data_IF_594769857961
#
_entry.id   IF_594769857961
#
_cell.length_a   1.000
_cell.length_b   1.000
_cell.length_c   1.000
_cell.angle_alpha   90.00
_cell.angle_beta   90.00
_cell.angle_gamma   90.00
#
_symmetry.space_group_name_H-M   'P 1'
#
loop_
_entity.id
_entity.type
_entity.pdbx_description
1 polymer ?
#
# COMPACT_ATOMS: atom_id res chain seq x y z
N UNK A 1 -28.55 -6.07 -24.04
CA UNK A 1 -28.80 -6.00 -22.71
C UNK A 1 -28.18 -4.74 -21.65
N UNK A 2 -29.22 -3.85 -21.24
CA UNK A 2 -28.81 -2.38 -20.28
C UNK A 2 -27.58 -3.28 -19.53
N UNK A 3 -26.06 -2.87 -19.45
CA UNK A 3 -24.97 -2.90 -18.60
C UNK A 3 -25.47 -1.92 -17.45
N UNK A 4 -25.42 -2.69 -16.54
CA UNK A 4 -25.17 -2.13 -15.22
C UNK A 4 -24.30 -1.33 -15.02
N UNK A 5 -24.15 -0.11 -14.71
CA UNK A 5 -22.79 0.91 -14.37
C UNK A 5 -23.05 1.38 -12.98
N UNK A 6 -22.21 0.82 -11.93
CA UNK A 6 -22.13 1.12 -10.70
C UNK A 6 -21.36 1.95 -10.53
N UNK A 7 -21.28 3.55 -9.93
CA UNK A 7 -20.57 4.55 -9.76
C UNK A 7 -20.13 3.91 -8.25
N UNK A 8 -18.61 4.20 -8.31
CA UNK A 8 -17.63 3.71 -6.88
C UNK A 8 -16.98 5.12 -7.36
N UNK A 9 -16.28 5.28 -5.98
CA UNK A 9 -15.38 6.58 -5.37
C UNK A 9 -14.21 6.01 -4.53
N UNK A 10 -14.89 4.89 -4.22
CA UNK A 10 -13.34 4.10 -2.90
C UNK A 10 -13.81 2.79 -3.32
N UNK A 11 -12.44 2.19 -3.04
CA UNK A 11 -12.66 0.70 -2.32
C UNK A 11 -11.94 0.29 -1.15
N UNK A 12 -11.94 -0.66 -1.02
CA UNK A 12 -10.91 -1.03 0.41
C UNK A 12 -11.01 -2.73 0.20
N UNK A 13 -9.64 -3.03 0.59
CA UNK A 13 -8.72 -4.15 0.62
C UNK A 13 -8.63 -4.81 2.23
N UNK A 14 -8.96 -5.99 2.50
CA UNK A 14 -8.23 -6.64 3.57
C UNK A 14 -6.67 -6.92 2.81
N UNK A 15 -5.75 -6.50 3.72
CA UNK A 15 -3.94 -6.79 3.34
C UNK A 15 -3.58 -8.28 3.90
N UNK A 16 -4.49 -8.44 4.63
CA UNK A 16 -4.40 -10.26 5.38
C UNK A 16 -3.00 -10.11 6.29
N UNK A 17 -2.59 -9.03 6.80
CA UNK A 17 -1.57 -8.49 7.94
C UNK A 17 -2.22 -7.96 8.87
N UNK A 18 -1.23 -7.96 9.91
CA UNK A 18 -1.45 -7.16 11.24
C UNK A 18 -0.80 -5.72 11.67
N UNK A 19 -0.94 -5.11 12.05
CA UNK A 19 -0.11 -3.78 12.41
C UNK A 19 1.49 -4.07 12.84
N UNK A 20 1.22 -5.12 13.39
CA UNK A 20 2.49 -5.85 14.19
C UNK A 20 3.44 -5.74 12.66
N UNK A 21 2.96 -6.49 11.56
CA UNK A 21 3.78 -6.30 10.10
C UNK A 21 3.83 -5.12 9.73
N UNK A 22 3.33 -4.18 9.91
CA UNK A 22 4.01 -2.95 9.37
C UNK A 22 4.25 -2.04 10.27
N UNK A 23 4.78 -2.34 11.75
CA UNK A 23 5.69 -1.81 12.65
C UNK A 23 7.42 -2.42 12.37
N UNK A 24 7.01 -4.10 11.97
CA UNK A 24 8.57 -4.38 11.49
C UNK A 24 8.88 -3.43 10.36
N UNK A 25 7.93 -3.59 9.46
CA UNK A 25 8.35 -3.16 8.13
C UNK A 25 8.83 -1.75 7.93
N UNK A 26 7.96 -0.43 9.04
CA UNK A 26 8.66 0.74 8.71
C UNK A 26 9.26 0.90 9.90
N UNK A 27 10.41 1.79 9.40
CA UNK A 27 11.72 2.11 10.40
C UNK A 27 10.87 3.37 11.37
N UNK A 28 11.03 3.55 12.59
CA UNK A 28 10.41 4.47 13.57
C UNK A 28 11.40 5.22 13.41
N UNK A 29 10.87 6.26 13.20
CA UNK A 29 11.41 8.17 13.36
C UNK A 29 11.27 8.67 14.53
N UNK A 30 10.82 8.06 15.50
CA UNK A 30 11.16 8.02 16.57
C UNK A 30 11.71 7.62 17.59
N UNK A 31 12.81 6.77 17.58
CA UNK A 31 14.14 6.35 17.89
C UNK A 31 15.38 6.88 18.09
N UNK A 32 15.94 7.29 19.17
CA UNK A 32 17.23 7.92 18.62
C UNK A 32 18.50 7.37 17.51
N UNK A 33 18.61 8.31 17.07
CA UNK A 33 19.69 8.27 15.94
C UNK A 33 19.04 7.71 15.01
N UNK A 34 17.17 7.42 14.55
CA UNK A 34 16.81 6.93 13.23
C UNK A 34 16.95 8.17 12.44
N UNK A 35 17.04 7.65 10.99
CA UNK A 35 16.89 8.97 10.05
C UNK A 35 16.40 7.51 8.94
N UNK A 36 15.24 7.20 9.01
CA UNK A 36 14.01 6.67 8.05
C UNK A 36 13.38 7.09 7.23
N UNK A 37 13.15 6.77 6.29
CA UNK A 37 12.41 7.00 5.48
C UNK A 37 11.08 5.98 4.59
N UNK A 38 9.81 6.21 4.97
CA UNK A 38 8.88 5.05 4.80
C UNK A 38 8.07 5.45 3.46
N UNK A 39 8.09 4.68 2.29
CA UNK A 39 7.77 4.70 1.20
C UNK A 39 6.47 4.00 0.79
N UNK A 40 5.25 4.77 -0.01
CA UNK A 40 4.61 4.01 -0.72
C UNK A 40 4.68 4.25 -1.95
N UNK A 41 4.73 3.39 -2.88
CA UNK A 41 4.85 2.60 -4.47
C UNK A 41 3.58 2.51 -4.66
N UNK A 42 2.38 2.77 -5.95
CA UNK A 42 1.72 2.66 -6.20
C UNK A 42 1.33 2.99 -8.02
N UNK A 43 0.34 2.15 -8.43
CA UNK A 43 -0.16 1.94 -9.71
C UNK A 43 -1.57 1.83 -9.66
N UNK A 44 -2.34 2.99 -9.92
CA UNK A 44 -3.90 3.13 -10.19
C UNK A 44 -4.38 3.37 -11.47
N UNK A 45 -3.04 3.47 -12.95
CA UNK A 45 -3.74 3.48 -13.65
C UNK A 45 -4.94 2.90 -14.63
N UNK A 46 -4.73 1.04 -13.45
CA UNK A 46 -5.51 0.61 -14.41
C UNK A 46 -7.32 1.51 -13.95
N UNK A 47 -7.73 1.90 -12.75
CA UNK A 47 -8.70 2.49 -12.69
C UNK A 47 -8.89 4.00 -14.20
N UNK A 48 -8.28 4.77 -14.09
CA UNK A 48 -8.51 5.27 -15.19
C UNK A 48 -8.53 5.16 -16.79
N UNK A 49 -8.20 3.66 -17.09
CA UNK A 49 -8.35 3.17 -18.50
C UNK A 49 -9.49 2.55 -18.78
N UNK A 50 -9.53 1.73 -17.59
CA UNK A 50 -11.00 0.57 -17.48
C UNK A 50 -12.17 0.96 -16.68
N UNK A 51 -11.78 2.08 -16.00
CA UNK A 51 -13.05 2.12 -15.09
C UNK A 51 -13.77 3.86 -15.23
N UNK A 52 -12.97 4.57 -15.53
CA UNK A 52 -12.99 5.89 -16.23
C UNK A 52 -12.96 7.17 -14.90
N UNK A 53 -11.95 6.18 -14.21
CA UNK A 53 -11.24 7.46 -13.26
C UNK A 53 -10.80 8.93 -13.47
N UNK A 54 -11.45 10.04 -13.83
CA UNK A 54 -10.80 11.26 -14.46
C UNK A 54 -9.61 11.75 -13.79
N UNK A 55 -9.58 11.56 -12.35
CA UNK A 55 -7.95 12.26 -11.72
C UNK A 55 -8.02 11.67 -10.62
N UNK A 56 -6.09 11.64 -10.14
CA UNK A 56 -5.89 10.98 -9.12
C UNK A 56 -5.94 12.13 -8.31
N UNK A 57 -5.77 13.45 -8.06
CA UNK A 57 -5.77 14.52 -7.40
C UNK A 57 -6.06 14.34 -5.96
N UNK A 58 -7.24 13.70 -6.07
CA UNK A 58 -8.29 13.79 -4.88
C UNK A 58 -8.04 12.43 -4.35
N UNK A 59 -7.24 11.58 -4.88
CA UNK A 59 -7.27 10.95 -4.52
C UNK A 59 -6.18 10.44 -2.58
N UNK A 60 -6.85 9.62 -1.96
CA UNK A 60 -6.36 9.48 -0.55
C UNK A 60 -6.09 7.73 -0.37
N UNK A 61 -5.35 7.86 0.37
CA UNK A 61 -4.95 6.33 1.15
C UNK A 61 -5.46 6.33 2.85
N UNK A 62 -5.83 5.20 3.09
CA UNK A 62 -5.68 5.26 4.49
C UNK A 62 -5.99 3.99 4.94
N UNK A 63 -5.51 4.06 6.28
CA UNK A 63 -5.47 2.54 6.61
C UNK A 63 -6.36 2.21 8.09
N UNK A 64 -7.16 1.29 8.14
CA UNK A 64 -7.88 1.13 8.82
C UNK A 64 -6.94 -0.36 9.80
N UNK A 65 -7.58 -0.06 11.48
CA UNK A 65 -6.73 -0.76 12.32
C UNK A 65 -7.46 -1.71 12.61
N UNK A 66 -8.04 -3.11 13.06
CA UNK A 66 -9.24 -4.03 13.64
C UNK A 66 -10.68 -3.85 12.98
N UNK A 67 -10.98 -3.02 12.18
CA UNK A 67 -12.25 -3.02 11.28
C UNK A 67 -12.35 -1.59 10.56
N UNK A 68 -13.23 -1.78 8.90
CA UNK A 68 -13.36 -0.68 8.30
C UNK A 68 -14.18 0.37 9.31
N UNK A 69 -13.75 1.34 9.75
CA UNK A 69 -14.65 2.75 10.23
C UNK A 69 -14.04 2.87 11.73
N UNK A 70 -12.77 1.66 12.11
CA UNK A 70 -11.94 1.85 13.18
C UNK A 70 -10.80 3.05 13.16
N UNK A 71 -10.22 3.00 13.65
CA UNK A 71 -8.62 3.85 14.09
C UNK A 71 -8.35 3.43 12.42
N UNK A 72 -8.09 4.69 12.38
CA UNK A 72 -7.27 5.03 10.80
C UNK A 72 -6.07 6.12 11.20
N UNK A 73 -5.54 5.90 9.98
CA UNK A 73 -4.02 6.43 9.55
C UNK A 73 -4.03 6.63 8.48
N UNK A 74 -3.83 8.18 7.93
CA UNK A 74 -4.41 8.17 6.41
C UNK A 74 -2.62 8.23 6.02
N UNK A 75 -2.18 7.18 5.10
CA UNK A 75 -0.75 7.46 4.58
C UNK A 75 -0.33 7.84 3.49
N UNK A 76 -1.61 8.46 2.70
CA UNK A 76 -1.54 9.34 1.26
C UNK A 76 -3.00 10.17 1.49
N UNK A 77 -2.47 11.58 1.79
CA UNK A 77 -4.03 12.27 2.12
C UNK A 77 -3.87 13.24 0.56
N UNK A 78 -5.20 13.22 0.28
CA UNK A 78 -5.46 13.86 -0.86
C UNK A 78 -5.05 15.04 -1.30
N UNK A 79 -4.75 15.66 -2.68
CA UNK A 79 -3.61 16.47 -3.15
C UNK A 79 -2.38 16.20 -3.29
N UNK A 80 -1.93 14.97 -2.46
CA UNK A 80 -0.36 14.59 -2.81
C UNK A 80 -0.14 13.41 -3.80
N UNK A 81 -0.70 13.45 -4.67
CA UNK A 81 -1.04 12.63 -5.79
C UNK A 81 -1.23 13.58 -7.29
N UNK A 82 -0.93 13.57 -8.41
CA UNK A 82 -1.49 14.03 -9.83
C UNK A 82 -1.81 12.91 -10.61
N UNK A 83 -1.04 12.26 -10.63
CA UNK A 83 -0.45 10.88 -11.58
C UNK A 83 -1.44 9.71 -10.71
N UNK A 84 -1.79 8.58 -11.70
CA UNK A 84 -2.10 7.33 -11.45
C UNK A 84 -0.89 6.48 -11.05
N UNK A 85 0.02 6.78 -11.13
CA UNK A 85 1.70 6.08 -10.66
C UNK A 85 2.58 6.89 -9.93
N UNK A 86 3.78 6.31 -9.07
CA UNK A 86 4.26 7.43 -8.59
C UNK A 86 4.78 6.45 -7.03
N UNK A 87 5.61 7.23 -6.31
CA UNK A 87 6.41 6.98 -4.90
C UNK A 87 5.48 8.22 -4.15
N UNK A 88 5.43 7.92 -2.94
CA UNK A 88 5.08 8.96 -1.97
C UNK A 88 5.69 8.81 -0.48
N UNK A 89 6.75 9.63 -0.38
CA UNK A 89 6.56 9.49 1.51
C UNK A 89 5.66 9.40 2.19
N UNK A 90 4.98 8.51 2.99
CA UNK A 90 4.64 8.30 4.53
C UNK A 90 4.94 9.29 5.28
N UNK A 91 4.29 10.27 5.84
CA UNK A 91 4.81 11.10 6.77
C UNK A 91 5.18 10.53 8.44
N UNK A 92 6.06 10.97 8.92
CA UNK A 92 6.31 10.75 10.45
C UNK A 92 5.40 10.43 11.15
N UNK A 93 4.53 11.74 11.18
CA UNK A 93 3.03 11.44 11.80
C UNK A 93 2.35 9.86 11.56
N UNK A 94 2.16 9.79 10.67
CA UNK A 94 1.29 8.56 10.18
C UNK A 94 2.40 7.00 10.48
N UNK A 95 3.40 7.38 10.61
CA UNK A 95 4.51 6.13 11.16
C UNK A 95 4.22 5.95 12.58
N UNK A 96 3.89 6.79 13.73
CA UNK A 96 3.75 7.04 14.81
C UNK A 96 2.49 7.08 15.07
N UNK A 97 1.94 7.28 14.31
CA UNK A 97 -0.12 6.53 14.45
C UNK A 97 -0.28 5.03 14.52
N UNK A 98 0.43 4.47 13.71
CA UNK A 98 0.72 3.40 13.09
C UNK A 98 1.69 2.47 14.38
N UNK A 99 2.42 2.84 14.53
CA UNK A 99 3.11 2.34 15.91
C UNK A 99 2.11 2.14 16.69
N UNK A 100 1.44 3.12 17.30
CA UNK A 100 0.75 3.09 18.27
C UNK A 100 -0.87 2.53 18.58
N UNK A 101 -1.07 1.47 17.33
CA UNK A 101 -2.38 0.91 17.06
C UNK A 101 -1.62 -0.57 17.81
N UNK A 102 -2.48 -1.12 18.03
CA UNK A 102 -2.56 -2.75 18.84
C UNK A 102 -2.24 -3.80 17.93
N UNK A 103 -0.92 -4.41 18.15
CA UNK A 103 -0.20 -4.98 17.21
C UNK A 103 -0.67 -6.26 16.43
N UNK A 104 -1.82 -6.84 17.25
CA UNK A 104 -2.97 -8.14 16.48
C UNK A 104 -3.84 -7.41 16.27
N UNK A 105 -4.12 -5.98 15.62
CA UNK A 105 -5.37 -5.29 14.79
C UNK A 105 -4.83 -6.13 13.18
N UNK A 106 -5.94 -6.77 12.95
CA UNK A 106 -5.72 -6.67 11.22
C UNK A 106 -6.09 -5.19 10.46
N UNK A 107 -5.23 -5.50 9.44
CA UNK A 107 -4.81 -3.95 8.72
C UNK A 107 -5.90 -4.05 6.79
N UNK A 108 -6.83 -2.66 7.04
CA UNK A 108 -7.21 -2.79 5.57
C UNK A 108 -6.42 -1.23 5.04
N UNK A 109 -6.86 -1.58 3.94
CA UNK A 109 -6.36 0.01 3.04
C UNK A 109 -7.57 0.14 2.08
N UNK A 110 -8.06 1.96 2.23
CA UNK A 110 -9.43 2.31 1.91
C UNK A 110 -8.63 3.23 0.87
N UNK A 111 -8.61 3.32 -0.10
CA UNK A 111 -8.11 4.21 -1.84
C UNK A 111 -9.69 4.74 -1.62
N UNK A 112 -9.53 5.84 -1.65
CA UNK A 112 -10.52 7.09 -1.94
C UNK A 112 -10.37 7.79 -3.37
N UNK A 113 -11.17 8.16 -4.08
CA UNK A 113 -10.87 8.81 -5.10
C UNK A 113 -11.57 9.73 -5.24
N UNK A 114 -11.67 10.61 -4.27
CA UNK A 114 -12.84 12.00 -3.90
C UNK A 114 -13.90 12.05 -4.69
N UNK A 115 -14.10 13.05 -5.58
CA UNK A 115 -14.82 13.48 -6.54
C UNK A 115 -14.69 12.79 -7.99
N UNK A 116 -13.90 11.93 -8.34
CA UNK A 116 -13.10 11.80 -9.82
C UNK A 116 -13.44 9.89 -9.74
N UNK A 117 -14.34 9.46 -8.88
CA UNK A 117 -14.44 8.01 -8.90
C UNK A 117 -14.86 7.70 -9.95
N UNK A 118 -14.74 6.34 -10.61
CA UNK A 118 -15.02 6.04 -11.90
C UNK A 118 -16.76 4.90 -11.85
N UNK A 119 -16.29 4.37 -12.95
CA UNK A 119 -17.40 3.34 -13.19
C UNK A 119 -17.02 2.02 -13.22
N UNK A 120 -17.99 1.02 -12.75
CA UNK A 120 -17.83 -0.05 -12.63
C UNK A 120 -18.81 -0.94 -13.90
N UNK A 121 -18.61 -1.49 -14.89
CA UNK A 121 -19.49 -2.37 -15.86
C UNK A 121 -19.21 -3.67 -15.71
N UNK A 122 -20.17 -4.22 -15.36
CA UNK A 122 -20.37 -5.56 -15.30
C UNK A 122 -19.42 -6.19 -16.78
N UNK A 123 -18.72 -5.73 -17.39
CA UNK A 123 -17.56 -6.36 -18.03
C UNK A 123 -16.66 -6.62 -18.25
N UNK A 124 -16.33 -5.67 -16.79
CA UNK A 124 -14.23 -5.56 -16.16
C UNK A 124 -14.51 -5.80 -14.98
N UNK A 125 -13.82 -7.70 -15.57
CA UNK A 125 -13.61 -8.85 -14.41
C UNK A 125 -12.94 -8.36 -13.24
N UNK A 126 -11.64 -8.00 -13.94
CA UNK A 126 -9.68 -7.82 -13.23
C UNK A 126 -9.43 -6.28 -13.20
N UNK A 127 -9.26 -5.97 -12.09
CA UNK A 127 -8.40 -4.31 -12.11
C UNK A 127 -7.36 -4.79 -11.89
N UNK A 128 -6.11 -4.89 -12.04
CA UNK A 128 -4.85 -4.77 -11.23
C UNK A 128 -4.62 -3.76 -10.20
N UNK A 129 -4.49 -3.84 -9.20
CA UNK A 129 -4.07 -2.45 -8.09
C UNK A 129 -2.66 -3.21 -7.79
N UNK A 130 -1.29 -2.32 -7.92
CA UNK A 130 0.20 -2.33 -7.30
C UNK A 130 0.38 -1.53 -6.34
N UNK A 131 0.77 -1.68 -5.12
CA UNK A 131 1.27 -1.00 -4.45
C UNK A 131 2.08 -1.46 -3.53
N UNK A 132 2.92 -0.99 -3.15
CA UNK A 132 3.95 -1.65 -2.35
C UNK A 132 4.47 -0.65 -1.06
N UNK A 133 5.16 -1.27 0.34
CA UNK A 133 5.08 -0.81 1.23
C UNK A 133 6.31 -0.87 1.01
N UNK A 134 7.14 -0.05 1.56
CA UNK A 134 8.46 -0.11 2.00
C UNK A 134 9.48 0.69 2.55
N UNK A 135 10.67 0.61 3.60
CA UNK A 135 11.24 1.80 4.12
C UNK A 135 12.92 1.35 3.75
N UNK A 136 13.61 2.28 3.65
CA UNK A 136 14.99 2.56 4.17
C UNK A 136 15.34 3.58 4.70
N UNK A 137 16.51 3.30 5.64
CA UNK A 137 17.46 4.49 6.31
C UNK A 137 17.91 3.49 7.46
N UNK A 138 18.55 4.36 8.30
CA UNK A 138 19.42 4.14 9.68
C UNK A 138 18.73 4.13 11.07
N UNK A 139 19.10 2.91 11.70
CA UNK A 139 18.48 2.92 13.14
C UNK A 139 19.45 2.45 13.67
N UNK A 140 19.66 3.15 15.28
CA UNK A 140 21.24 3.19 15.64
C UNK A 140 22.43 3.33 14.49
N UNK A 141 22.39 4.06 13.78
CA UNK A 141 23.78 4.13 13.04
C UNK A 141 23.96 2.54 12.08
N UNK A 142 22.94 2.10 12.19
CA UNK A 142 22.92 0.74 10.99
C UNK A 142 21.74 0.84 10.04
N UNK A 143 22.34 0.54 9.08
CA UNK A 143 20.95 0.52 7.51
C UNK A 143 20.21 -0.29 7.78
N UNK A 144 19.38 -0.02 7.71
CA UNK A 144 17.87 -0.67 7.16
C UNK A 144 17.73 -0.37 6.01
N UNK A 145 17.39 -1.30 4.93
CA UNK A 145 16.52 -1.68 3.64
C UNK A 145 15.41 -2.85 3.95
N UNK A 146 14.13 -2.59 4.03
CA UNK A 146 13.23 -3.47 4.54
C UNK A 146 12.42 -3.28 3.65
N UNK A 147 11.45 -4.62 3.21
CA UNK A 147 10.65 -5.01 2.34
C UNK A 147 9.68 -4.47 1.67
N UNK A 148 9.43 -4.72 0.53
CA UNK A 148 9.21 -3.84 -0.47
C UNK A 148 7.47 -5.27 -0.34
N UNK A 149 5.88 -4.79 -0.23
CA UNK A 149 4.89 -5.22 -0.54
C UNK A 149 4.41 -5.25 -1.57
N UNK A 150 4.25 -6.20 -2.66
CA UNK A 150 3.51 -5.69 -3.62
C UNK A 150 2.26 -6.66 -3.49
N UNK A 151 0.83 -6.37 -3.18
CA UNK A 151 -0.35 -6.41 -3.43
C UNK A 151 -1.19 -6.65 -5.11
N UNK A 152 -1.30 -7.40 -5.37
CA UNK A 152 -2.14 -7.65 -6.48
C UNK A 152 -3.45 -8.16 -5.93
N UNK A 153 -4.12 -8.00 -6.84
CA UNK A 153 -5.97 -8.04 -6.32
C UNK A 153 -6.30 -8.02 -7.27
N UNK A 154 -7.34 -9.04 -7.29
CA UNK A 154 -8.95 -9.10 -8.40
C UNK A 154 -10.10 -9.00 -7.46
N UNK A 155 -10.66 -8.75 -8.34
CA UNK A 155 -12.43 -8.53 -8.23
C UNK A 155 -12.86 -9.88 -8.21
N UNK A 156 -13.13 -10.21 -7.07
CA UNK A 156 -14.07 -11.82 -6.94
C UNK A 156 -15.18 -12.16 -7.83
N UNK A 157 -15.48 -10.88 -8.12
CA UNK A 157 -16.58 -11.15 -9.34
C UNK A 157 -17.07 -10.00 -9.61
N UNK A 158 -17.19 -9.84 -10.81
CA UNK A 158 -18.19 -8.15 -11.76
C UNK A 158 -18.78 -7.63 -10.79
N UNK A 159 -18.17 -6.26 -10.61
CA UNK A 159 -18.88 -5.16 -9.98
C UNK A 159 -19.42 -5.55 -8.43
N UNK A 160 -18.22 -6.48 -7.90
CA UNK A 160 -18.80 -6.76 -6.64
C UNK A 160 -18.36 -5.51 -5.53
N UNK A 161 -16.81 -5.22 -6.01
CA UNK A 161 -16.53 -3.71 -5.01
C UNK A 161 -15.41 -4.54 -3.36
N UNK A 162 -15.53 -6.17 -4.21
CA UNK A 162 -14.53 -6.97 -3.37
C UNK A 162 -13.57 -7.27 -4.05
N UNK A 163 -12.75 -7.23 -3.56
CA UNK A 163 -11.39 -7.48 -3.90
C UNK A 163 -9.76 -8.47 -2.95
N UNK A 164 -9.86 -9.53 -3.43
CA UNK A 164 -8.84 -10.60 -2.94
C UNK A 164 -7.82 -10.51 -3.70
N UNK A 165 -6.56 -11.44 -3.27
CA UNK A 165 -5.44 -11.67 -3.65
C UNK A 165 -3.81 -12.05 -3.02
N UNK A 166 -2.90 -12.23 -3.13
CA UNK A 166 -2.21 -12.35 -2.35
C UNK A 166 -1.25 -11.23 -2.40
N UNK A 167 -0.47 -11.11 -1.37
CA UNK A 167 0.85 -10.25 -0.76
C UNK A 167 1.88 -11.43 -1.12
N UNK A 168 2.51 -11.12 -1.99
CA UNK A 168 3.96 -11.52 -2.41
C UNK A 168 4.67 -10.43 -1.70
N UNK A 169 5.24 -11.01 -0.09
CA UNK A 169 6.03 -10.04 0.31
C UNK A 169 8.09 -10.65 -0.12
N UNK A 170 8.72 -10.18 -0.62
CA UNK A 170 10.14 -10.37 -0.53
C UNK A 170 10.26 -9.38 1.40
N UNK A 171 11.01 -10.40 2.45
CA UNK A 171 11.43 -9.70 2.80
C UNK A 171 12.77 -9.90 2.81
N UNK A 172 13.76 -9.01 2.35
CA UNK A 172 14.91 -9.18 1.60
C UNK A 172 15.55 -8.86 3.56
N UNK A 173 16.29 -9.56 3.99
CA UNK A 173 17.12 -9.87 4.78
C UNK A 173 17.79 -8.06 4.74
N UNK A 174 17.90 -7.82 5.97
CA UNK A 174 18.68 -6.94 6.22
C UNK A 174 19.45 -6.83 6.01
N UNK A 175 20.10 -6.41 4.95
CA UNK A 175 21.40 -6.43 4.26
C UNK A 175 21.97 -4.79 5.13
N UNK A 176 22.73 -5.54 5.81
CA UNK A 176 23.10 -3.96 6.99
C UNK A 176 24.96 -4.14 7.07
N UNK A 177 25.03 -4.77 5.84
CA UNK A 177 26.46 -4.55 5.24
C UNK A 177 26.65 -5.02 4.00
N UNK A 178 27.65 -3.99 3.74
CA UNK A 178 27.89 -4.24 2.06
C UNK A 178 28.91 -5.24 1.99
N UNK A 179 28.45 -6.66 2.13
CA UNK A 179 29.46 -8.21 2.43
C UNK A 179 29.32 -8.56 1.15
N UNK A 180 30.32 -8.26 0.20
CA UNK A 180 29.94 -9.07 -1.33
C UNK A 180 29.56 -10.79 -1.31
N UNK A 181 30.14 -11.13 -0.60
CA UNK A 181 30.06 -12.51 -0.36
C UNK A 181 28.40 -12.69 0.51
N UNK A 182 28.02 -12.07 1.39
CA UNK A 182 25.96 -12.16 1.35
C UNK A 182 25.88 -11.95 -0.25
N UNK A 183 25.87 -10.77 -0.94
CA UNK A 183 25.47 -10.91 -2.24
C UNK A 183 24.88 -11.70 -3.16
N UNK A 184 26.38 -12.07 -3.12
CA UNK A 184 26.92 -13.81 -3.73
C UNK A 184 25.81 -14.82 -3.30
N UNK A 185 25.53 -14.91 -2.47
CA UNK A 185 24.93 -16.26 -1.66
C UNK A 185 23.24 -15.70 -1.96
N UNK A 186 22.63 -14.77 -2.41
CA UNK A 186 21.51 -14.47 -2.39
C UNK A 186 21.55 -14.73 -3.89
N UNK A 187 20.03 -15.62 -3.90
CA UNK A 187 19.29 -16.51 -4.73
C UNK A 187 18.67 -15.44 -5.42
N UNK A 188 19.22 -15.20 -6.42
CA UNK A 188 18.13 -14.25 -7.63
C UNK A 188 17.24 -15.57 -7.76
N UNK A 189 15.76 -15.27 -7.73
CA UNK A 189 15.14 -16.06 -8.62
C UNK A 189 15.59 -15.23 -9.89
N UNK A 190 16.04 -16.26 -10.55
CA UNK A 190 15.38 -15.98 -11.64
C UNK A 190 14.01 -16.40 -12.74
N UNK A 191 13.60 -15.50 -13.76
CA UNK A 191 12.50 -15.83 -14.41
C UNK A 191 12.13 -17.19 -15.31
#
# INVERSE_FOLDING_TARGET
RPTATTNFAKFTLNLGITALTLKNLFVDASQPNSNGNNWLNYDLRSFQQQLGVTSFSGTSMTLYFGSLGGPSVTILPAGSISSGNGFVQISNSAISSIESQSSSSPVFLEVNFGSSGGKISNEVDKQPIVFDLFSFGTVNSQTINNAVYRAELQETSAGSGIFTGTIEYTVPNQINQFDPSLIESLRTFGS
#
